data_IF_219786756974
#
_entry.id   IF_219786756974
#
_cell.length_a   1.000
_cell.length_b   1.000
_cell.length_c   1.000
_cell.angle_alpha   90.00
_cell.angle_beta   90.00
_cell.angle_gamma   90.00
#
_symmetry.space_group_name_H-M   'P 1'
#
loop_
_entity.id
_entity.type
_entity.pdbx_description
1 polymer ?
#
# COMPACT_ATOMS: atom_id res chain seq x y z
N UNK A 1 3.91 -4.25 -17.69
CA UNK A 1 4.87 -4.45 -17.51
C UNK A 1 5.36 -6.03 -16.90
N UNK A 2 4.91 -7.25 -17.81
CA UNK A 2 5.58 -8.46 -17.61
C UNK A 2 6.62 -8.34 -17.06
N UNK A 3 7.21 -9.74 -16.51
CA UNK A 3 8.37 -9.56 -15.68
C UNK A 3 9.30 -8.69 -14.91
N UNK A 4 8.12 -7.86 -14.06
CA UNK A 4 9.07 -6.90 -13.39
C UNK A 4 9.12 -8.09 -12.26
N UNK A 5 9.61 -7.45 -11.39
CA UNK A 5 10.09 -8.28 -9.87
C UNK A 5 8.73 -7.71 -8.63
N UNK A 6 8.70 -8.36 -7.56
CA UNK A 6 8.33 -7.73 -6.60
C UNK A 6 8.84 -6.52 -5.94
N UNK A 7 10.37 -6.55 -5.87
CA UNK A 7 11.52 -5.77 -5.68
C UNK A 7 11.51 -4.47 -6.93
N UNK A 8 11.04 -4.80 -7.69
CA UNK A 8 11.27 -3.91 -8.57
C UNK A 8 9.76 -2.96 -8.63
N UNK A 9 8.92 -3.47 -8.54
CA UNK A 9 7.42 -2.91 -7.97
C UNK A 9 7.50 -2.33 -7.01
N UNK A 10 8.23 -2.86 -5.93
CA UNK A 10 8.30 -2.08 -4.60
C UNK A 10 8.93 -0.49 -4.71
N UNK A 11 10.37 -0.87 -5.37
CA UNK A 11 10.78 0.67 -5.94
C UNK A 11 10.08 1.30 -6.56
N UNK A 12 9.72 1.27 -7.87
CA UNK A 12 8.63 1.94 -8.49
C UNK A 12 7.17 2.72 -7.92
N UNK A 13 7.06 1.94 -6.49
CA UNK A 13 6.05 2.81 -5.53
C UNK A 13 6.45 3.63 -5.28
N UNK A 14 7.56 3.33 -4.42
CA UNK A 14 8.64 4.20 -3.27
C UNK A 14 8.73 5.67 -4.63
N UNK A 15 9.04 5.59 -5.81
CA UNK A 15 9.70 6.79 -6.57
C UNK A 15 8.66 7.47 -6.32
N UNK A 16 7.33 6.95 -7.16
CA UNK A 16 6.28 7.30 -7.42
C UNK A 16 5.19 8.16 -6.36
N UNK A 17 5.66 8.22 -4.96
CA UNK A 17 5.41 8.57 -4.06
C UNK A 17 5.98 9.72 -3.83
N UNK A 18 6.40 10.47 -4.96
CA UNK A 18 7.26 11.46 -4.34
C UNK A 18 6.21 12.77 -5.42
N UNK A 19 5.11 12.00 -5.96
CA UNK A 19 4.90 12.97 -6.72
C UNK A 19 3.42 13.03 -6.77
N UNK A 20 2.62 11.66 -5.58
CA UNK A 20 1.31 11.44 -5.37
C UNK A 20 1.26 10.98 -3.27
N UNK A 21 -0.02 10.42 -3.06
CA UNK A 21 -0.01 9.87 -1.88
C UNK A 21 0.34 8.78 -2.03
N UNK A 22 0.58 8.23 -0.40
CA UNK A 22 0.99 6.82 -0.54
C UNK A 22 -0.28 5.90 -1.01
N UNK A 23 -1.37 5.96 -0.97
CA UNK A 23 -2.46 5.22 -1.38
C UNK A 23 -2.23 5.02 -3.32
N UNK A 24 -2.54 5.74 -3.79
CA UNK A 24 -1.95 6.13 -4.60
C UNK A 24 -0.81 5.80 -5.84
N UNK A 25 0.78 5.88 -4.90
CA UNK A 25 1.50 5.11 -5.05
C UNK A 25 1.58 3.63 -5.32
N UNK A 26 1.03 3.43 -4.28
CA UNK A 26 0.20 1.98 -4.19
C UNK A 26 -0.68 1.33 -5.32
N UNK A 27 -1.34 1.77 -5.59
CA UNK A 27 -2.31 1.28 -6.52
C UNK A 27 -1.66 1.26 -8.28
N UNK A 28 -1.31 2.89 -8.43
CA UNK A 28 0.41 2.92 -9.37
C UNK A 28 0.87 1.34 -9.83
N UNK A 29 1.44 1.54 -9.05
CA UNK A 29 2.49 0.39 -8.85
C UNK A 29 1.88 -0.75 -9.69
N UNK A 30 0.50 -1.58 -9.25
CA UNK A 30 0.11 -2.74 -9.68
C UNK A 30 -0.92 -2.35 -11.40
N UNK A 31 -1.06 -0.93 -11.45
CA UNK A 31 -1.82 -0.74 -12.47
C UNK A 31 -1.72 -1.74 -13.95
N UNK A 32 -0.34 -2.41 -14.24
CA UNK A 32 -0.21 -3.23 -15.13
C UNK A 32 -1.17 -4.65 -14.84
N UNK A 33 -1.51 -4.89 -13.73
CA UNK A 33 -2.04 -6.22 -12.74
C UNK A 33 -3.83 -5.55 -12.63
N UNK A 34 -4.15 -4.46 -13.09
CA UNK A 34 -5.41 -3.88 -12.57
C UNK A 34 -6.67 -3.99 -13.52
N UNK A 35 -5.88 -3.43 -14.84
CA UNK A 35 -6.54 -3.18 -16.31
C UNK A 35 -7.00 -1.97 -15.97
N UNK A 36 -6.49 -1.13 -15.27
CA UNK A 36 -7.19 0.53 -15.09
C UNK A 36 -6.03 1.26 -15.58
N UNK A 37 -6.87 2.40 -15.74
CA UNK A 37 -5.92 3.44 -16.05
C UNK A 37 -5.17 4.45 -15.10
N UNK A 38 -4.24 5.08 -14.82
CA UNK A 38 -3.31 5.70 -13.88
C UNK A 38 -4.05 7.09 -13.33
N UNK A 39 -5.45 7.62 -14.40
CA UNK A 39 -5.96 8.39 -13.91
C UNK A 39 -6.85 7.75 -13.27
N UNK A 40 -7.90 6.51 -13.16
CA UNK A 40 -8.77 6.21 -12.77
C UNK A 40 -8.09 6.11 -11.48
N UNK A 41 -7.00 5.25 -11.23
CA UNK A 41 -6.78 5.20 -9.71
C UNK A 41 -6.00 6.10 -9.20
N UNK A 42 -5.46 7.20 -9.68
CA UNK A 42 -5.05 8.44 -9.07
C UNK A 42 -6.35 9.04 -8.25
N UNK A 43 -7.76 9.17 -9.07
CA UNK A 43 -9.31 9.45 -8.19
C UNK A 43 -9.58 8.36 -7.77
N UNK A 44 -9.07 7.13 -7.86
CA UNK A 44 -9.47 6.39 -6.41
C UNK A 44 -8.97 6.38 -5.27
N UNK A 45 -7.73 6.57 -5.21
CA UNK A 45 -6.38 6.82 -4.44
C UNK A 45 -6.73 8.23 -3.25
N UNK A 46 -7.48 9.07 -4.41
CA UNK A 46 -7.02 10.33 -3.67
C UNK A 46 -7.70 10.93 -2.64
N UNK A 47 -8.28 10.56 -1.88
CA UNK A 47 -8.96 10.60 -0.58
C UNK A 47 -8.53 9.62 0.00
N UNK A 48 -7.27 8.95 0.30
CA UNK A 48 -6.67 8.07 1.29
C UNK A 48 -5.76 8.77 1.63
N UNK A 49 -4.69 9.46 1.50
CA UNK A 49 -3.34 10.19 1.94
C UNK A 49 -3.79 10.05 3.30
N UNK A 50 -2.42 10.27 3.58
CA UNK A 50 -2.10 10.85 4.83
C UNK A 50 -3.17 10.73 6.07
N UNK A 51 -3.80 8.93 6.24
CA UNK A 51 -4.53 8.44 6.84
C UNK A 51 -5.87 9.06 6.74
N UNK A 52 -6.58 9.11 5.62
CA UNK A 52 -8.09 9.80 5.33
C UNK A 52 -7.74 11.03 5.43
N UNK A 53 -7.15 11.90 5.21
CA UNK A 53 -6.75 13.39 5.11
C UNK A 53 -6.49 13.92 6.65
N UNK A 54 -6.36 12.69 7.98
CA UNK A 54 -6.58 13.12 8.97
C UNK A 54 -5.49 13.07 9.63
N UNK A 55 -4.48 12.09 9.00
CA UNK A 55 -3.95 11.38 9.91
C UNK A 55 -4.13 10.33 11.07
N UNK A 56 -5.12 10.01 11.39
CA UNK A 56 -6.24 9.50 12.27
C UNK A 56 -6.48 8.26 11.15
N UNK A 57 -6.60 8.16 10.09
CA UNK A 57 -6.76 6.78 9.47
C UNK A 57 -5.78 6.09 9.41
N UNK A 58 -6.26 5.09 8.50
CA UNK A 58 -5.40 3.70 8.62
C UNK A 58 -4.58 4.45 7.64
N UNK A 59 -3.78 3.69 7.61
CA UNK A 59 -2.01 4.15 6.42
C UNK A 59 -2.09 4.04 4.48
N UNK A 60 -2.39 5.46 3.95
CA UNK A 60 -3.02 5.07 3.00
C UNK A 60 -2.36 4.18 1.82
N UNK A 61 -0.91 3.57 2.40
CA UNK A 61 -0.17 2.94 1.47
C UNK A 61 -1.06 1.24 1.59
N UNK A 62 -1.26 1.13 2.99
CA UNK A 62 -2.02 -0.06 3.43
C UNK A 62 -3.36 -0.41 3.02
N UNK A 63 -4.25 0.83 2.99
CA UNK A 63 -5.35 0.80 2.17
C UNK A 63 -5.42 0.15 0.84
N UNK A 64 -4.61 0.42 0.10
CA UNK A 64 -4.18 0.71 -1.19
C UNK A 64 -3.46 -0.67 -1.83
N UNK A 65 -2.80 -1.14 -0.71
CA UNK A 65 -2.78 -2.93 -0.93
C UNK A 65 -3.53 -3.81 -0.91
N UNK A 66 -4.69 -3.45 0.00
CA UNK A 66 -5.58 -4.24 0.67
C UNK A 66 -6.67 -3.60 -0.99
N UNK A 67 -7.10 -2.78 -1.39
CA UNK A 67 -7.48 -2.51 -2.29
C UNK A 67 -7.14 -3.39 -3.76
N UNK A 68 -5.91 -3.02 -3.87
CA UNK A 68 -5.32 -3.83 -4.57
C UNK A 68 -5.46 -5.37 -4.58
N UNK A 69 -5.59 -6.00 -3.35
CA UNK A 69 -6.00 -7.62 -3.18
C UNK A 69 -7.40 -7.53 -3.30
N UNK A 70 -8.30 -6.75 -2.73
CA UNK A 70 -9.73 -6.68 -3.09
C UNK A 70 -10.23 -7.25 -4.82
N UNK A 71 -9.77 -6.21 -5.68
CA UNK A 71 -9.67 -6.38 -7.06
C UNK A 71 -8.72 -7.85 -7.96
N UNK A 72 -7.82 -8.01 -7.21
CA UNK A 72 -6.78 -9.29 -7.77
C UNK A 72 -7.34 -10.54 -7.17
N UNK A 73 -7.62 -10.78 -5.93
CA UNK A 73 -7.96 -11.88 -5.45
C UNK A 73 -9.17 -12.96 -5.70
N UNK A 74 -9.13 -14.13 -5.92
CA UNK A 74 -10.14 -15.25 -6.69
C UNK A 74 -10.89 -14.85 -5.70
N UNK A 75 -12.20 -15.40 -6.06
CA UNK A 75 -13.68 -15.52 -5.60
C UNK A 75 -13.62 -16.06 -3.85
N UNK A 76 -13.99 -15.58 -3.19
CA UNK A 76 -14.25 -15.88 -1.30
C UNK A 76 -12.15 -15.57 -0.76
N UNK A 77 -11.68 -15.53 -1.78
CA UNK A 77 -10.15 -15.25 -0.75
C UNK A 77 -10.01 -13.63 -0.32
N UNK A 78 -10.57 -12.91 -0.68
CA UNK A 78 -10.02 -11.54 -0.86
C UNK A 78 -9.85 -11.21 0.69
N UNK A 79 -11.28 -11.73 1.60
CA UNK A 79 -10.97 -11.85 3.20
C UNK A 79 -9.42 -12.01 3.75
N UNK A 80 -9.16 -13.17 3.15
CA UNK A 80 -8.09 -13.69 3.91
C UNK A 80 -6.69 -13.31 3.47
N UNK A 81 -6.76 -12.59 2.33
CA UNK A 81 -5.59 -12.08 2.30
C UNK A 81 -5.18 -10.93 2.69
N UNK A 82 -6.67 -10.10 3.22
CA UNK A 82 -6.88 -8.83 3.82
C UNK A 82 -5.89 -8.98 5.12
N UNK A 83 -6.55 -9.97 5.91
CA UNK A 83 -5.54 -10.17 7.02
C UNK A 83 -3.87 -10.78 6.74
N UNK A 84 -3.97 -11.58 5.89
CA UNK A 84 -2.31 -11.85 5.74
C UNK A 84 -1.73 -10.43 5.05
N UNK A 85 -2.18 -9.61 4.64
CA UNK A 85 -1.91 -7.98 4.42
C UNK A 85 -1.14 -7.52 5.49
N UNK A 86 -2.25 -7.32 6.46
CA UNK A 86 -2.93 -6.89 7.20
C UNK A 86 -1.30 -7.21 8.47
N UNK A 87 -1.39 -8.51 8.83
CA UNK A 87 -0.21 -9.12 9.92
C UNK A 87 1.09 -8.83 8.96
N UNK A 88 1.36 -9.25 7.58
CA UNK A 88 2.51 -8.65 7.14
C UNK A 88 3.41 -7.27 7.00
N UNK A 89 1.97 -6.57 7.02
CA UNK A 89 2.74 -4.67 6.83
C UNK A 89 2.66 -4.83 8.68
N UNK A 90 2.25 -4.96 9.56
CA UNK A 90 2.66 -4.95 10.94
C UNK A 90 3.95 -5.50 11.76
N UNK A 91 4.29 -6.37 10.75
CA UNK A 91 5.63 -7.02 10.91
C UNK A 91 6.97 -5.98 10.60
N UNK A 92 6.39 -5.68 9.11
CA UNK A 92 7.20 -4.88 8.49
C UNK A 92 7.04 -3.19 8.93
N UNK A 93 6.84 -2.78 9.55
CA UNK A 93 6.11 -1.58 9.41
C UNK A 93 6.19 -1.16 11.13
N UNK A 94 6.66 -2.10 12.10
CA UNK A 94 7.31 -1.54 13.84
C UNK A 94 5.49 -2.11 14.69
N UNK A 95 5.03 -2.74 13.76
CA UNK A 95 3.55 -2.89 14.45
C UNK A 95 2.24 -2.10 14.80
N UNK A 96 2.53 -0.28 13.83
CA UNK A 96 1.32 0.21 13.91
C UNK A 96 0.19 0.43 12.66
N UNK A 97 -0.62 0.15 12.35
CA UNK A 97 -1.24 0.34 10.63
C UNK A 97 -1.88 2.19 11.09
N UNK A 98 -2.04 2.73 12.06
CA UNK A 98 -2.62 3.86 11.76
C UNK A 98 -1.18 5.28 11.27
N UNK A 99 -2.01 5.94 10.19
CA UNK A 99 -1.16 7.06 9.62
C UNK A 99 -0.05 7.44 11.00
N UNK A 100 -0.76 8.27 11.83
CA UNK A 100 -0.31 9.19 12.86
C UNK A 100 1.04 8.39 13.72
N UNK A 101 0.38 7.21 13.85
CA UNK A 101 1.61 6.17 15.00
C UNK A 101 2.62 6.09 14.20
N UNK A 102 2.45 5.87 12.80
CA UNK A 102 3.53 5.59 11.79
C UNK A 102 4.49 6.37 11.80
N UNK A 103 4.00 7.70 11.33
CA UNK A 103 4.99 9.02 11.38
C UNK A 103 5.48 9.39 12.55
N UNK A 104 5.11 8.80 14.02
CA UNK A 104 5.87 9.50 14.61
C UNK A 104 4.94 10.53 15.99
N UNK A 105 3.90 10.92 15.45
CA UNK A 105 2.96 12.04 15.48
C UNK A 105 2.34 11.99 16.83
N UNK A 106 3.00 13.04 17.93
CA UNK A 106 2.77 12.72 19.12
C UNK A 106 3.61 11.65 20.16
N UNK A 107 4.14 10.51 19.20
CA UNK A 107 5.06 10.06 20.03
C UNK A 107 6.66 10.13 19.92
N UNK A 108 6.76 11.38 18.87
CA UNK A 108 7.91 11.62 18.62
C UNK A 108 9.14 10.61 17.61
N UNK A 109 8.38 9.17 17.62
CA UNK A 109 9.03 7.94 17.25
C UNK A 109 8.77 7.48 15.42
N UNK A 110 9.33 8.17 14.61
CA UNK A 110 8.91 7.32 13.23
C UNK A 110 9.25 5.53 13.22
N UNK A 111 8.15 5.09 13.29
CA UNK A 111 7.90 3.73 13.17
C UNK A 111 8.54 3.20 11.50
N UNK A 112 8.02 4.32 11.19
CA UNK A 112 8.06 3.80 9.39
C UNK A 112 7.95 5.09 8.11
N UNK A 113 8.72 4.80 7.38
CA UNK A 113 8.73 6.51 6.47
C UNK A 113 7.57 6.44 5.83
N UNK A 114 7.10 7.22 4.94
CA UNK A 114 6.27 7.20 3.80
C UNK A 114 6.52 6.28 2.71
N UNK A 115 7.75 6.43 2.00
CA UNK A 115 8.41 5.67 0.97
C UNK A 115 8.63 4.08 1.29
N UNK A 116 9.01 3.91 2.86
CA UNK A 116 8.97 2.30 3.40
C UNK A 116 7.86 1.72 3.61
N UNK A 117 6.73 2.67 4.32
CA UNK A 117 5.54 2.02 4.08
C UNK A 117 4.94 1.59 2.89
N UNK A 118 5.34 3.01 1.58
CA UNK A 118 4.96 2.27 0.52
C UNK A 118 5.52 0.84 -0.20
N UNK A 119 6.59 0.79 0.16
CA UNK A 119 7.21 -0.78 -0.03
C UNK A 119 7.08 -1.74 0.33
N UNK A 120 6.95 -1.58 2.00
CA UNK A 120 5.88 -2.43 2.66
C UNK A 120 5.04 -2.68 2.08
N UNK A 121 3.63 -1.81 1.98
CA UNK A 121 2.57 -2.56 1.37
C UNK A 121 2.65 -2.80 0.44
N UNK A 122 3.17 -2.84 -0.67
CA UNK A 122 3.62 -3.29 -1.74
C UNK A 122 3.84 -4.97 -1.65
N UNK A 123 5.08 -4.62 -0.94
CA UNK A 123 5.65 -6.34 -0.65
C UNK A 123 4.30 -7.05 0.15
N UNK A 124 3.81 -6.71 1.24
CA UNK A 124 3.00 -7.34 1.84
C UNK A 124 1.39 -7.83 0.87
N UNK A 125 1.36 -7.10 0.00
CA UNK A 125 0.01 -7.21 -1.40
C UNK A 125 0.47 -8.15 -2.17
N UNK A 126 2.00 -8.09 -2.70
CA UNK A 126 2.81 -8.96 -3.34
C UNK A 126 2.93 -10.80 -2.56
N UNK A 127 3.42 -10.64 -1.50
CA UNK A 127 2.89 -11.95 -0.79
C UNK A 127 2.05 -12.46 -0.67
N UNK A 128 1.03 -11.92 -0.57
CA UNK A 128 -0.09 -12.14 0.00
C UNK A 128 -1.06 -13.24 -1.62
N UNK A 129 -0.70 -12.67 -2.70
CA UNK A 129 -0.82 -12.48 -4.10
C UNK A 129 0.17 -13.53 -4.60
N UNK A 130 1.07 -14.17 -4.00
CA UNK A 130 1.81 -14.90 -4.85
C UNK A 130 2.57 -14.58 -6.23
N UNK A 131 2.87 -13.01 -5.92
CA UNK A 131 3.36 -12.70 -6.87
C UNK A 131 5.02 -12.43 -6.44
N UNK A 132 5.83 -12.54 -7.64
CA UNK A 132 7.20 -12.94 -7.66
C UNK A 132 7.89 -11.65 -7.18
#
# INVERSE_FOLDING_TARGET
MDGITLEERMEYAAKRKREMNCCQAVLVAFADRLGKSEDELLRLGSGFGSGMATMEGTCGALVGAIMVSSLLSPDGEARNNSRAIMSRFKELCGGATICRDLKGIGTGKVLCSCEDCVRNAVRAAGEALKMK
#
